data_IF_470965929589
#
_entry.id   IF_470965929589
#
_cell.length_a   1.000
_cell.length_b   1.000
_cell.length_c   1.000
_cell.angle_alpha   90.00
_cell.angle_beta   90.00
_cell.angle_gamma   90.00
#
_symmetry.space_group_name_H-M   'P 1'
#
loop_
_entity.id
_entity.type
_entity.pdbx_description
1 polymer ?
#
# COMPACT_ATOMS: atom_id res chain seq x y z
N UNK A 1 11.20 -7.23 -30.34
CA UNK A 1 12.12 -5.65 -29.63
C UNK A 1 12.25 -6.09 -28.24
N UNK A 2 13.28 -5.22 -27.76
CA UNK A 2 13.65 -5.08 -26.12
C UNK A 2 12.46 -4.86 -24.91
N UNK A 3 11.79 -5.17 -24.42
CA UNK A 3 10.77 -4.86 -23.77
C UNK A 3 11.07 -3.15 -22.76
N UNK A 4 10.41 -3.09 -22.63
CA UNK A 4 10.52 -1.39 -22.02
C UNK A 4 9.92 -1.92 -20.56
N UNK A 5 11.36 -1.31 -19.53
CA UNK A 5 11.48 -1.07 -18.13
C UNK A 5 10.11 -0.38 -17.62
N UNK A 6 9.17 -0.55 -17.54
CA UNK A 6 7.78 0.52 -16.47
C UNK A 6 8.31 0.88 -15.38
N UNK A 7 8.99 2.10 -15.35
CA UNK A 7 8.94 2.51 -13.97
C UNK A 7 8.09 3.32 -13.22
N UNK A 8 6.89 3.46 -13.71
CA UNK A 8 6.05 3.55 -12.62
C UNK A 8 5.40 2.99 -11.95
N UNK A 9 5.76 1.60 -11.64
CA UNK A 9 5.36 0.66 -10.56
C UNK A 9 6.75 0.13 -10.01
N UNK A 10 7.47 0.91 -9.62
CA UNK A 10 9.13 0.95 -9.12
C UNK A 10 8.63 0.62 -7.40
N UNK A 11 8.75 -0.04 -6.77
CA UNK A 11 8.31 -0.15 -5.06
C UNK A 11 10.12 0.92 -4.92
N UNK A 12 9.74 1.50 -3.89
CA UNK A 12 11.02 2.06 -3.17
C UNK A 12 11.40 2.13 -1.56
N UNK A 13 11.69 1.91 -0.92
CA UNK A 13 11.98 2.80 0.43
C UNK A 13 13.35 2.99 0.63
N UNK A 14 12.89 3.73 1.78
CA UNK A 14 14.08 5.27 2.82
C UNK A 14 13.94 4.70 3.74
N UNK A 15 14.97 4.51 4.02
CA UNK A 15 15.51 3.41 5.64
C UNK A 15 15.52 4.30 6.16
N UNK A 16 14.80 4.65 7.37
CA UNK A 16 14.93 6.15 7.80
C UNK A 16 14.03 5.92 9.18
N UNK A 17 13.73 6.39 10.52
CA UNK A 17 13.10 6.10 11.43
C UNK A 17 11.81 7.11 11.36
N UNK A 18 10.66 7.10 11.41
CA UNK A 18 10.06 5.47 10.73
C UNK A 18 10.48 4.96 9.14
N UNK A 19 10.54 4.09 8.90
CA UNK A 19 10.75 3.43 7.44
C UNK A 19 9.98 3.76 6.75
N UNK A 20 9.84 3.58 5.43
CA UNK A 20 8.74 4.54 4.36
C UNK A 20 8.77 3.62 3.01
N UNK A 21 8.16 3.01 2.77
CA UNK A 21 7.97 2.18 1.26
C UNK A 21 6.77 2.84 0.86
N UNK A 22 6.88 2.53 -0.51
CA UNK A 22 5.66 3.10 -1.95
C UNK A 22 6.37 2.33 -3.01
N UNK A 23 4.86 2.20 -3.67
CA UNK A 23 5.10 1.64 -4.80
C UNK A 23 3.76 2.43 -5.96
N UNK A 24 3.94 3.00 -7.20
CA UNK A 24 2.71 3.23 -8.05
C UNK A 24 2.50 4.90 -7.64
N UNK A 25 1.43 5.60 -7.13
CA UNK A 25 1.04 6.66 -7.64
C UNK A 25 0.73 7.29 -6.03
N UNK A 26 1.76 8.16 -6.00
CA UNK A 26 0.96 8.99 -4.78
C UNK A 26 -0.33 9.90 -4.97
N UNK A 27 -1.08 10.37 -4.06
CA UNK A 27 -2.58 10.72 -4.19
C UNK A 27 -2.55 12.45 -5.18
N UNK A 28 -1.91 12.75 -5.04
CA UNK A 28 -2.13 14.12 -5.67
C UNK A 28 -1.85 13.73 -7.34
N UNK A 29 -0.41 12.53 -7.67
CA UNK A 29 -0.22 12.34 -9.27
C UNK A 29 -1.54 11.99 -9.53
N UNK A 30 -2.53 11.06 -8.54
CA UNK A 30 -3.57 10.39 -9.17
C UNK A 30 -4.51 10.80 -9.28
N UNK A 31 -4.44 12.16 -8.70
CA UNK A 31 -5.59 12.72 -8.80
C UNK A 31 -5.52 13.98 -10.37
N UNK A 32 -4.11 13.99 -10.41
CA UNK A 32 -3.73 14.44 -11.71
C UNK A 32 -4.09 13.58 -12.71
N UNK A 33 -4.11 12.39 -12.94
CA UNK A 33 -3.73 11.40 -13.89
C UNK A 33 -5.45 11.02 -14.14
N UNK A 34 -5.97 10.34 -12.93
CA UNK A 34 -7.04 9.94 -12.98
C UNK A 34 -8.47 10.32 -13.05
N UNK A 35 -9.56 10.31 -13.39
CA UNK A 35 -11.06 11.07 -13.64
C UNK A 35 -11.19 11.05 -11.83
N UNK A 36 -11.28 10.19 -11.63
CA UNK A 36 -11.92 9.22 -9.64
C UNK A 36 -11.01 8.58 -9.09
N UNK A 37 -10.74 8.75 -7.59
CA UNK A 37 -9.95 8.03 -6.78
C UNK A 37 -10.92 7.29 -6.10
N UNK A 38 -10.56 6.67 -5.34
CA UNK A 38 -10.56 6.26 -3.70
C UNK A 38 -9.43 5.69 -3.23
N UNK A 39 -9.20 6.73 -1.77
CA UNK A 39 -8.10 6.58 -1.15
C UNK A 39 -8.46 6.24 0.11
N UNK A 40 -8.16 4.92 0.18
CA UNK A 40 -7.67 3.87 1.71
C UNK A 40 -6.61 3.67 2.43
N UNK A 41 -6.94 4.76 4.04
CA UNK A 41 -6.27 4.80 5.15
C UNK A 41 -6.23 4.04 6.35
N UNK A 42 -5.18 3.25 6.64
CA UNK A 42 -4.93 2.69 8.05
C UNK A 42 -4.08 2.98 8.84
N UNK A 43 -4.41 3.72 10.00
CA UNK A 43 -3.51 4.12 10.48
C UNK A 43 -3.65 3.17 12.25
N UNK A 44 -2.59 2.37 12.38
CA UNK A 44 -2.72 1.98 13.77
C UNK A 44 -1.56 1.19 14.43
N UNK A 45 -1.75 0.69 15.70
CA UNK A 45 -0.73 0.57 16.70
C UNK A 45 -0.62 -1.14 16.61
N UNK A 46 0.75 -2.09 16.05
CA UNK A 46 0.92 -3.28 16.41
C UNK A 46 0.74 -3.74 17.98
N UNK A 47 0.08 -5.03 17.85
CA UNK A 47 -0.16 -5.65 19.16
C UNK A 47 1.05 -6.45 19.12
N UNK A 48 2.08 -6.62 18.82
CA UNK A 48 3.19 -7.37 19.10
C UNK A 48 4.55 -6.02 19.34
N UNK A 49 3.71 -4.99 19.58
CA UNK A 49 5.13 -3.69 20.09
C UNK A 49 4.95 -3.83 21.37
N UNK A 50 4.17 -4.19 22.40
CA UNK A 50 4.09 -4.55 23.67
C UNK A 50 5.60 -5.12 24.48
N UNK A 51 5.87 -6.13 23.44
CA UNK A 51 7.40 -6.73 24.14
C UNK A 51 8.83 -5.96 23.64
N UNK A 52 8.17 -4.97 22.60
CA UNK A 52 9.83 -4.21 22.37
C UNK A 52 9.77 -3.17 22.97
N UNK A 53 8.95 -2.42 23.47
CA UNK A 53 9.25 -0.84 24.02
C UNK A 53 9.30 0.07 23.07
N UNK A 54 8.29 -0.96 21.66
CA UNK A 54 8.46 0.52 20.47
C UNK A 54 6.87 0.95 20.52
N UNK A 55 6.83 2.14 20.15
CA UNK A 55 5.32 2.76 19.92
C UNK A 55 5.10 3.12 18.83
N UNK A 56 5.59 3.01 17.77
CA UNK A 56 5.70 3.37 16.42
C UNK A 56 4.33 2.94 16.20
N UNK A 57 3.55 3.88 15.20
CA UNK A 57 2.06 3.28 14.60
C UNK A 57 2.75 3.10 13.10
N UNK A 58 1.90 2.36 12.60
CA UNK A 58 1.84 2.02 11.24
C UNK A 58 0.63 2.48 10.16
N UNK A 59 1.41 3.37 9.74
CA UNK A 59 0.25 4.27 8.40
C UNK A 59 0.46 3.48 6.98
N UNK A 60 -0.92 2.59 6.63
CA UNK A 60 -1.16 2.42 5.51
C UNK A 60 -2.28 2.74 4.52
N UNK A 61 -1.56 3.00 3.03
CA UNK A 61 -2.68 3.57 2.35
C UNK A 61 -2.60 3.26 1.19
N UNK A 62 -3.84 2.96 0.58
CA UNK A 62 -3.88 2.32 -1.00
C UNK A 62 -4.57 3.28 -1.93
N UNK A 63 -4.32 3.47 -3.05
CA UNK A 63 -5.24 4.61 -3.82
C UNK A 63 -5.78 3.46 -4.97
N UNK A 64 -7.03 3.80 -5.16
CA UNK A 64 -7.83 3.21 -6.16
C UNK A 64 -8.07 3.94 -7.08
N UNK A 65 -8.30 3.50 -8.60
CA UNK A 65 -8.88 3.89 -9.92
C UNK A 65 -10.23 3.61 -9.44
N UNK A 66 -11.12 4.09 -9.42
CA UNK A 66 -12.80 3.27 -9.18
C UNK A 66 -13.15 3.19 -10.40
N UNK A 67 -13.03 3.82 -11.88
CA UNK A 67 -13.18 2.97 -12.70
C UNK A 67 -12.56 1.75 -13.33
N UNK A 68 -11.68 1.31 -13.09
CA UNK A 68 -10.96 -0.28 -13.55
C UNK A 68 -11.01 -1.10 -11.71
N UNK A 69 -11.07 -0.08 -11.15
CA UNK A 69 -10.90 -0.68 -9.63
C UNK A 69 -9.25 -1.32 -9.14
N UNK A 70 -8.42 -0.88 -10.31
CA UNK A 70 -6.84 -1.13 -10.09
C UNK A 70 -6.86 0.14 -8.97
N UNK A 71 -5.53 -0.81 -8.18
CA UNK A 71 -4.99 -0.08 -7.26
C UNK A 71 -3.47 0.76 -7.85
N UNK A 72 -3.73 1.56 -8.00
CA UNK A 72 -2.53 2.67 -8.70
C UNK A 72 -1.49 3.08 -7.94
N UNK A 73 -1.94 3.12 -6.51
CA UNK A 73 -0.41 3.11 -5.64
C UNK A 73 -0.79 2.49 -3.92
N UNK A 74 0.12 2.16 -3.39
CA UNK A 74 0.41 1.71 -2.40
C UNK A 74 1.57 2.40 -1.23
N UNK A 75 1.40 2.41 0.02
CA UNK A 75 2.26 3.16 0.49
C UNK A 75 1.85 2.71 2.09
N UNK A 76 3.21 2.91 2.92
CA UNK A 76 3.37 2.27 3.98
C UNK A 76 4.51 2.90 4.75
N UNK A 77 4.07 3.44 6.03
CA UNK A 77 4.93 4.11 6.86
C UNK A 77 5.19 2.77 8.34
N UNK A 78 6.28 2.85 8.19
CA UNK A 78 6.35 1.74 9.42
C UNK A 78 7.15 0.53 9.70
N UNK A 79 7.48 0.31 10.45
CA UNK A 79 8.40 -1.05 10.76
C UNK A 79 7.92 -2.37 9.26
N UNK A 80 9.05 -3.11 8.75
CA UNK A 80 9.12 -3.59 7.72
C UNK A 80 8.24 -3.42 6.64
N UNK A 81 8.28 -1.92 6.23
CA UNK A 81 7.39 -1.24 5.00
C UNK A 81 8.28 -1.56 3.54
N UNK A 82 9.96 -1.46 3.75
CA UNK A 82 10.40 -1.82 2.44
C UNK A 82 10.09 -3.46 2.15
N UNK A 83 10.23 -4.40 3.33
CA UNK A 83 9.24 -5.53 2.72
C UNK A 83 8.50 -5.67 2.42
N UNK A 84 7.39 -5.18 3.17
CA UNK A 84 6.15 -5.37 2.68
C UNK A 84 5.43 -4.73 1.30
N UNK A 85 5.87 -3.71 1.01
CA UNK A 85 5.97 -2.81 -0.10
C UNK A 85 6.43 -3.36 -1.58
N UNK A 86 7.35 -4.21 -1.41
CA UNK A 86 8.36 -5.23 -2.13
C UNK A 86 7.16 -6.16 -2.78
N UNK A 87 6.43 -6.67 -1.59
CA UNK A 87 5.65 -7.46 -2.33
C UNK A 87 4.53 -6.54 -3.02
N UNK A 88 3.85 -5.97 -2.53
CA UNK A 88 2.72 -5.08 -3.22
C UNK A 88 3.17 -4.76 -4.55
N UNK A 89 4.20 -4.41 -4.93
CA UNK A 89 4.81 -3.91 -6.34
C UNK A 89 4.45 -5.00 -7.12
N UNK A 90 4.76 -6.44 -6.69
CA UNK A 90 4.13 -7.26 -7.94
C UNK A 90 2.81 -7.31 -7.88
N UNK A 91 2.24 -7.27 -7.38
CA UNK A 91 1.01 -7.45 -6.93
C UNK A 91 0.24 -6.09 -7.92
N UNK A 92 0.58 -4.97 -7.52
CA UNK A 92 0.40 -3.60 -8.98
C UNK A 92 1.08 -3.97 -10.05
N UNK A 93 2.20 -4.35 -10.43
CA UNK A 93 2.72 -4.67 -11.82
C UNK A 93 1.91 -5.86 -12.34
N UNK A 94 1.22 -7.07 -12.04
CA UNK A 94 0.06 -7.62 -12.38
C UNK A 94 -1.34 -7.32 -12.51
N UNK A 95 -1.59 -5.82 -11.93
CA UNK A 95 -3.13 -5.14 -12.09
C UNK A 95 -3.86 -5.20 -10.90
N UNK A 96 -3.59 -5.75 -10.10
CA UNK A 96 -4.21 -6.00 -9.11
C UNK A 96 -5.18 -5.19 -8.67
N UNK A 97 -6.78 -5.70 -8.55
CA UNK A 97 -8.12 -4.65 -8.06
C UNK A 97 -7.90 -4.65 -6.76
N UNK A 98 -8.55 -3.58 -6.24
CA UNK A 98 -9.10 -3.84 -5.03
C UNK A 98 -9.81 -4.56 -4.60
N UNK A 99 -10.70 -5.65 -5.34
CA UNK A 99 -11.25 -6.94 -5.35
C UNK A 99 -10.72 -7.84 -4.93
N UNK A 100 -9.35 -7.84 -5.37
CA UNK A 100 -7.94 -8.64 -5.59
C UNK A 100 -8.06 -8.60 -4.10
N UNK A 101 -7.67 -7.60 -3.51
CA UNK A 101 -7.09 -6.73 -2.14
C UNK A 101 -8.10 -7.47 -1.13
N UNK A 102 -9.35 -7.15 -1.22
CA UNK A 102 -10.43 -7.71 -0.34
C UNK A 102 -10.79 -9.39 -0.28
N UNK A 103 -10.08 -9.94 -1.53
CA UNK A 103 -10.62 -11.30 -2.00
C UNK A 103 -9.02 -12.01 -0.75
N UNK A 104 -8.09 -11.68 -0.60
CA UNK A 104 -7.27 -12.06 -0.23
C UNK A 104 -7.12 -12.35 1.85
N UNK A 105 -6.57 -13.33 2.35
CA UNK A 105 -7.11 -13.83 3.32
C UNK A 105 -5.85 -13.53 3.94
N UNK A 106 -5.90 -12.18 4.85
CA UNK A 106 -4.86 -12.20 5.66
C UNK A 106 -3.95 -12.78 6.76
N UNK A 107 -2.59 -13.06 6.60
CA UNK A 107 -2.16 -13.92 7.71
C UNK A 107 -1.87 -13.14 9.31
N UNK A 108 -2.95 -13.40 10.21
CA UNK A 108 -3.30 -12.94 11.29
C UNK A 108 -1.78 -13.65 12.42
N UNK A 109 -1.63 -12.77 13.55
CA UNK A 109 -1.52 -11.22 13.05
C UNK A 109 -0.04 -10.66 12.53
N UNK A 110 -0.09 -9.68 11.13
CA UNK A 110 0.64 -9.47 10.62
C UNK A 110 0.04 -7.86 10.31
N UNK A 111 1.24 -7.33 10.22
CA UNK A 111 0.86 -5.59 9.76
C UNK A 111 0.65 -5.92 8.08
N UNK A 112 0.90 -6.70 7.37
CA UNK A 112 0.61 -6.86 6.17
C UNK A 112 -0.91 -7.23 5.99
N UNK A 113 -1.57 -7.44 7.04
CA UNK A 113 -2.98 -8.19 7.04
C UNK A 113 -3.97 -6.68 6.51
N UNK A 114 -3.79 -5.63 7.20
CA UNK A 114 -4.40 -4.23 7.14
C UNK A 114 -4.51 -4.33 5.47
N UNK A 115 -4.10 -4.08 4.63
CA UNK A 115 -3.40 -4.07 3.46
C UNK A 115 -4.60 -4.98 2.81
N UNK A 116 -5.33 -6.03 3.06
CA UNK A 116 -6.39 -6.85 2.31
C UNK A 116 -8.39 -6.75 3.36
N UNK A 117 -7.68 -5.96 4.43
CA UNK A 117 -8.35 -6.15 5.02
C UNK A 117 -9.43 -4.23 5.14
N UNK A 118 -8.87 -3.30 4.78
CA UNK A 118 -9.46 -1.67 4.35
C UNK A 118 -10.87 -1.75 3.54
N UNK A 119 -11.47 -1.43 3.96
CA UNK A 119 -13.13 -1.67 3.44
C UNK A 119 -13.87 -0.58 2.94
N UNK A 120 -13.17 0.65 3.94
CA UNK A 120 -13.82 1.97 4.12
C UNK A 120 -13.10 3.25 3.33
N UNK A 121 -13.13 3.51 2.12
CA UNK A 121 -12.23 4.25 1.96
C UNK A 121 -12.62 5.64 2.63
N UNK A 122 -11.28 6.60 3.34
CA UNK A 122 -10.75 7.52 4.06
C UNK A 122 -11.73 8.51 3.23
N UNK A 123 -11.82 9.28 1.91
CA UNK A 123 -11.68 9.72 1.06
C UNK A 123 -11.54 9.55 -0.88
N UNK A 124 -12.43 10.24 -1.11
CA UNK A 124 -12.40 9.95 -2.88
C UNK A 124 -11.37 11.29 -3.48
#
# INVERSE_FOLDING_TARGET
GLARIDYSDIPTAVFCQPELGTVGLGEEQARAEYADIAVYVSDFKPMLQTLGGGADRITMKLIVDTASDKVIGCHMVGEHAAEIIQGMGIALKAGATKAHFDATVGIHPSAAEEFVTMRDKARS
#
